data_IF_558053379131
#
_entry.id   IF_558053379131
#
_cell.length_a   1.000
_cell.length_b   1.000
_cell.length_c   1.000
_cell.angle_alpha   90.00
_cell.angle_beta   90.00
_cell.angle_gamma   90.00
#
_symmetry.space_group_name_H-M   'P 1'
#
loop_
_entity.id
_entity.type
_entity.pdbx_description
1 polymer ?
#
# COMPACT_ATOMS: atom_id res chain seq x y z
N UNK A 1 -88.38 16.12 -10.82
CA UNK A 1 -88.47 15.35 -11.92
C UNK A 1 -87.57 15.09 -12.32
N UNK A 2 -86.68 14.13 -12.00
CA UNK A 2 -85.65 13.83 -12.17
C UNK A 2 -84.98 14.01 -13.78
N UNK A 3 -83.81 15.22 -13.97
CA UNK A 3 -83.74 15.33 -15.12
C UNK A 3 -83.18 14.06 -16.77
N UNK A 4 -82.96 13.26 -16.01
CA UNK A 4 -82.65 11.88 -16.78
C UNK A 4 -83.51 11.11 -16.82
N UNK A 5 -84.11 11.03 -16.00
CA UNK A 5 -85.72 10.03 -16.65
C UNK A 5 -86.53 11.00 -17.16
N UNK A 6 -86.47 12.40 -17.39
CA UNK A 6 -87.14 13.34 -18.26
C UNK A 6 -86.72 13.06 -20.20
N UNK A 7 -85.21 12.89 -19.89
CA UNK A 7 -84.59 12.88 -21.29
C UNK A 7 -84.46 10.91 -22.26
N UNK A 8 -84.93 10.16 -20.88
CA UNK A 8 -85.26 8.63 -21.22
C UNK A 8 -86.64 8.67 -21.76
N UNK A 9 -87.77 9.58 -21.19
CA UNK A 9 -88.74 9.68 -21.48
C UNK A 9 -89.24 9.93 -22.83
N UNK A 10 -88.53 11.33 -22.86
CA UNK A 10 -88.62 11.76 -23.99
C UNK A 10 -87.98 11.02 -25.92
N UNK A 11 -86.92 10.42 -25.21
CA UNK A 11 -86.27 9.30 -26.41
C UNK A 11 -87.14 8.01 -26.38
N UNK A 12 -88.31 7.90 -26.00
CA UNK A 12 -89.25 6.03 -25.93
C UNK A 12 -90.60 7.30 -26.65
N UNK A 13 -90.85 7.04 -27.71
CA UNK A 13 -91.75 7.41 -28.69
C UNK A 13 -93.29 7.37 -27.83
N UNK A 14 -93.74 7.40 -26.60
CA UNK A 14 -94.26 6.96 -26.47
C UNK A 14 -96.17 7.62 -26.28
N UNK A 15 -97.29 6.79 -26.55
CA UNK A 15 -98.18 7.63 -26.69
C UNK A 15 -99.04 8.83 -25.67
N UNK A 16 -99.72 9.68 -26.01
CA UNK A 16 -99.75 10.56 -24.85
C UNK A 16 -100.66 10.28 -23.55
N UNK A 17 -101.70 8.89 -23.94
CA UNK A 17 -102.57 8.29 -22.51
C UNK A 17 -101.25 7.54 -22.02
N UNK A 18 -100.34 6.84 -22.51
CA UNK A 18 -99.77 6.15 -21.55
C UNK A 18 -98.33 6.77 -20.90
N UNK A 19 -98.66 8.41 -21.30
CA UNK A 19 -97.48 9.38 -21.07
C UNK A 19 -98.25 9.42 -19.80
N UNK A 20 -99.69 9.85 -19.57
CA UNK A 20 -100.17 10.39 -18.46
C UNK A 20 -100.23 9.47 -17.34
N UNK A 21 -100.36 8.23 -17.71
CA UNK A 21 -100.13 6.57 -16.49
C UNK A 21 -98.71 6.40 -16.46
N UNK A 22 -97.67 6.72 -16.98
CA UNK A 22 -96.19 6.75 -16.71
C UNK A 22 -96.08 8.08 -15.56
N UNK A 23 -96.31 9.51 -16.13
CA UNK A 23 -96.35 10.21 -15.21
C UNK A 23 -97.02 9.95 -13.21
N UNK A 24 -98.17 9.39 -14.06
CA UNK A 24 -98.88 8.99 -12.10
C UNK A 24 -97.89 7.99 -11.82
N UNK A 25 -97.45 6.95 -12.61
CA UNK A 25 -96.42 5.99 -11.66
C UNK A 25 -95.41 6.55 -11.08
N UNK A 26 -94.64 7.92 -11.61
CA UNK A 26 -93.48 7.99 -11.16
C UNK A 26 -93.63 9.40 -10.15
N UNK A 27 -94.69 9.94 -10.29
CA UNK A 27 -94.98 10.80 -9.08
C UNK A 27 -95.96 10.25 -8.00
N UNK A 28 -95.46 9.12 -7.84
CA UNK A 28 -95.86 8.06 -6.59
C UNK A 28 -95.00 8.72 -5.38
N UNK A 29 -95.25 8.79 -4.20
CA UNK A 29 -94.49 9.03 -3.51
C UNK A 29 -93.43 7.94 -2.95
N UNK A 30 -93.24 6.78 -2.98
CA UNK A 30 -92.37 5.60 -3.07
C UNK A 30 -91.63 5.89 -3.94
N UNK A 31 -92.20 6.16 -5.19
CA UNK A 31 -91.13 6.18 -6.54
C UNK A 31 -89.82 7.61 -6.34
N UNK A 32 -90.81 8.73 -6.28
CA UNK A 32 -90.32 9.67 -5.82
C UNK A 32 -89.15 9.95 -4.74
N UNK A 33 -89.14 9.15 -3.77
CA UNK A 33 -88.32 9.00 -2.38
C UNK A 33 -86.96 7.83 -2.95
N UNK A 34 -87.38 7.27 -3.87
CA UNK A 34 -86.43 6.19 -4.57
C UNK A 34 -85.10 7.55 -5.54
N UNK A 35 -85.89 8.23 -6.32
CA UNK A 35 -85.36 8.75 -7.21
C UNK A 35 -84.63 10.23 -6.81
N UNK A 36 -85.02 10.63 -5.56
CA UNK A 36 -84.17 11.87 -5.04
C UNK A 36 -83.55 11.25 -4.07
N UNK A 37 -83.83 10.31 -3.56
CA UNK A 37 -82.60 9.64 -2.55
C UNK A 37 -81.49 9.72 -3.37
N UNK A 38 -80.69 8.90 -4.49
CA UNK A 38 -79.60 9.30 -4.71
C UNK A 38 -79.08 10.43 -5.38
N UNK A 39 -80.02 11.09 -5.69
CA UNK A 39 -79.85 12.59 -5.54
C UNK A 39 -79.64 13.44 -4.43
N UNK A 40 -79.79 13.38 -3.70
CA UNK A 40 -79.80 13.72 -2.14
C UNK A 40 -78.30 12.91 -1.85
N UNK A 41 -77.98 11.77 -1.76
CA UNK A 41 -76.55 11.48 -1.74
C UNK A 41 -75.81 11.96 -2.61
N UNK A 42 -75.47 12.57 -3.55
CA UNK A 42 -75.02 12.88 -4.43
C UNK A 42 -74.62 14.27 -4.06
N UNK A 43 -75.48 15.15 -3.35
CA UNK A 43 -76.02 16.36 -3.07
C UNK A 43 -75.03 16.44 -2.11
N UNK A 44 -75.26 15.52 -0.90
CA UNK A 44 -74.50 15.13 0.49
C UNK A 44 -72.75 15.33 0.09
N UNK A 45 -72.10 14.17 -0.90
CA UNK A 45 -71.32 14.26 -0.38
C UNK A 45 -70.82 15.26 -1.76
N UNK A 46 -71.18 16.10 -2.18
CA UNK A 46 -70.86 16.95 -3.27
C UNK A 46 -70.56 18.15 -2.25
N UNK A 47 -71.45 18.48 -1.20
CA UNK A 47 -71.19 19.39 -0.34
C UNK A 47 -69.87 19.57 0.53
N UNK A 48 -69.99 18.02 0.93
CA UNK A 48 -68.43 17.13 1.46
C UNK A 48 -67.35 17.56 0.83
N UNK A 49 -67.47 16.98 -0.04
CA UNK A 49 -66.22 17.98 -1.02
C UNK A 49 -65.74 19.01 -1.54
N UNK A 50 -67.03 19.75 -1.56
CA UNK A 50 -66.58 21.22 -1.88
C UNK A 50 -66.24 21.97 -0.22
N UNK A 51 -66.48 21.73 1.29
CA UNK A 51 -66.25 21.49 2.04
C UNK A 51 -64.45 21.37 2.04
N UNK A 52 -63.83 20.15 2.06
CA UNK A 52 -62.61 19.53 2.17
C UNK A 52 -61.89 20.48 1.17
N UNK A 53 -62.24 20.82 -0.33
CA UNK A 53 -61.96 21.62 -1.13
C UNK A 53 -61.23 23.37 -0.45
N UNK A 54 -62.57 23.32 0.25
CA UNK A 54 -62.35 24.87 0.76
C UNK A 54 -60.93 24.82 1.53
N UNK A 55 -60.61 23.87 3.02
CA UNK A 55 -59.86 23.54 3.81
C UNK A 55 -58.55 23.37 3.47
N UNK A 56 -58.23 22.62 1.95
CA UNK A 56 -57.21 21.97 1.30
C UNK A 56 -55.84 23.06 1.48
N UNK A 57 -56.14 24.69 0.92
CA UNK A 57 -55.29 25.34 0.27
C UNK A 57 -54.82 25.95 1.72
N UNK A 58 -55.45 26.38 2.90
CA UNK A 58 -55.15 26.79 4.42
C UNK A 58 -53.68 25.17 4.97
N UNK A 59 -54.93 24.02 4.78
CA UNK A 59 -53.77 23.23 5.20
C UNK A 59 -52.33 22.58 4.45
N UNK A 60 -52.69 23.25 3.20
CA UNK A 60 -51.38 22.74 2.60
C UNK A 60 -50.48 24.08 2.77
N UNK A 61 -50.59 25.75 2.80
CA UNK A 61 -50.26 26.31 3.34
C UNK A 61 -49.26 26.19 4.23
N UNK A 62 -50.21 25.87 5.76
CA UNK A 62 -49.87 25.39 6.72
C UNK A 62 -48.32 24.32 6.61
N UNK A 63 -48.95 22.86 6.14
CA UNK A 63 -47.83 22.16 5.79
C UNK A 63 -46.47 22.34 4.95
N UNK A 64 -46.72 23.35 3.71
CA UNK A 64 -45.60 23.57 3.09
C UNK A 64 -44.89 24.82 4.15
N UNK A 65 -45.52 25.90 4.96
CA UNK A 65 -44.83 26.24 6.08
C UNK A 65 -43.83 26.03 6.68
N UNK A 66 -44.24 24.82 7.40
CA UNK A 66 -43.25 23.82 8.27
C UNK A 66 -42.39 22.84 6.98
N UNK A 67 -42.75 22.39 6.29
CA UNK A 67 -41.96 21.90 5.78
C UNK A 67 -40.34 22.94 5.09
N UNK A 68 -40.62 24.17 4.69
CA UNK A 68 -39.92 25.13 4.38
C UNK A 68 -38.95 25.61 5.75
N UNK A 69 -39.60 25.55 7.01
CA UNK A 69 -38.88 25.92 8.47
C UNK A 69 -37.99 24.80 8.87
N UNK A 70 -38.12 23.15 8.50
CA UNK A 70 -38.01 22.39 8.44
C UNK A 70 -36.41 22.31 7.17
N UNK A 71 -36.73 22.62 6.03
CA UNK A 71 -35.65 22.58 5.03
C UNK A 71 -34.79 23.46 5.25
N UNK A 72 -35.20 24.41 5.56
CA UNK A 72 -34.02 25.78 5.98
C UNK A 72 -33.43 25.32 6.94
N UNK A 73 -33.98 24.79 8.34
CA UNK A 73 -33.03 24.58 9.38
C UNK A 73 -32.00 22.91 9.46
N UNK A 74 -32.26 22.43 8.37
CA UNK A 74 -31.59 21.26 7.50
C UNK A 74 -30.55 22.05 6.99
N UNK A 75 -30.48 22.79 5.68
CA UNK A 75 -29.56 23.61 4.72
C UNK A 75 -28.59 23.82 6.18
N UNK A 76 -29.06 25.16 7.15
CA UNK A 76 -28.11 25.78 7.81
C UNK A 76 -27.42 24.74 8.86
N UNK A 77 -27.36 23.38 8.92
CA UNK A 77 -27.11 22.23 9.82
C UNK A 77 -25.98 21.84 8.74
N UNK A 78 -26.41 21.70 7.49
CA UNK A 78 -25.39 21.06 6.39
C UNK A 78 -24.57 22.08 6.47
N UNK A 79 -24.71 23.37 5.87
CA UNK A 79 -24.02 24.40 5.93
C UNK A 79 -22.60 24.04 6.59
N UNK A 80 -22.95 24.22 7.92
CA UNK A 80 -22.17 24.34 9.32
C UNK A 80 -21.28 23.07 9.67
N UNK A 81 -22.01 21.72 9.27
CA UNK A 81 -20.96 20.60 8.88
C UNK A 81 -19.99 20.34 7.78
N UNK A 82 -20.30 20.84 6.44
CA UNK A 82 -19.32 21.47 5.88
C UNK A 82 -18.95 22.12 5.92
N UNK A 83 -18.55 23.64 6.71
CA UNK A 83 -17.53 24.47 7.09
C UNK A 83 -16.71 23.91 8.12
N UNK A 84 -17.24 22.77 9.30
CA UNK A 84 -16.44 22.08 9.89
C UNK A 84 -15.94 20.94 9.52
N UNK A 85 -16.20 20.52 8.59
CA UNK A 85 -15.17 19.14 7.89
C UNK A 85 -14.30 19.91 7.07
N UNK A 86 -14.15 21.02 6.28
CA UNK A 86 -13.41 21.86 5.59
C UNK A 86 -11.90 22.33 6.65
N UNK A 87 -12.71 22.92 7.75
CA UNK A 87 -11.51 22.92 8.70
C UNK A 87 -10.59 22.02 9.42
N UNK A 88 -11.66 21.18 9.38
CA UNK A 88 -10.86 19.90 9.96
C UNK A 88 -10.10 19.14 8.81
N UNK A 89 -10.10 19.21 7.60
CA UNK A 89 -9.32 18.61 6.71
C UNK A 89 -8.29 19.66 6.74
N UNK A 90 -7.95 21.12 6.46
CA UNK A 90 -7.17 21.86 6.21
C UNK A 90 -6.32 21.65 7.28
N UNK A 91 -6.77 21.66 9.00
CA UNK A 91 -6.12 21.63 10.01
C UNK A 91 -5.14 20.19 10.11
N UNK A 92 -5.72 18.89 9.26
CA UNK A 92 -5.34 17.76 9.24
C UNK A 92 -3.80 17.80 8.46
N UNK A 93 -4.13 18.83 7.31
CA UNK A 93 -3.32 18.92 6.08
C UNK A 93 -2.34 19.90 6.63
N UNK A 94 -2.29 20.29 7.39
CA UNK A 94 -1.06 21.21 8.31
C UNK A 94 -0.31 20.74 9.25
N UNK A 95 -1.03 19.48 10.14
CA UNK A 95 -0.68 18.96 11.03
C UNK A 95 0.41 17.69 10.11
N UNK A 96 -0.16 17.07 9.07
CA UNK A 96 0.73 16.37 8.74
C UNK A 96 1.76 17.06 7.50
N UNK A 97 1.44 18.34 7.12
CA UNK A 97 3.18 18.97 6.82
C UNK A 97 3.96 19.42 7.87
N UNK A 98 3.42 19.72 9.02
CA UNK A 98 4.05 19.72 10.01
C UNK A 98 4.84 18.55 10.45
N UNK A 99 4.37 17.48 10.55
CA UNK A 99 4.91 16.00 10.96
C UNK A 99 6.17 15.99 10.05
N UNK A 100 5.86 15.58 8.45
CA UNK A 100 6.58 15.83 7.34
C UNK A 100 7.34 16.18 7.48
N UNK A 101 7.57 17.49 8.01
CA UNK A 101 8.58 18.87 8.13
C UNK A 101 9.69 18.55 9.04
N UNK A 102 9.36 17.68 9.96
CA UNK A 102 9.73 17.24 11.35
C UNK A 102 11.12 16.24 10.89
N UNK A 103 9.88 15.17 10.55
CA UNK A 103 11.04 14.18 9.88
C UNK A 103 11.80 14.46 8.60
N UNK A 104 11.21 15.03 8.02
CA UNK A 104 12.40 15.49 6.81
C UNK A 104 13.47 16.67 7.62
N UNK A 105 13.33 16.95 8.70
CA UNK A 105 15.00 18.15 9.15
C UNK A 105 15.10 16.89 9.75
N UNK A 106 14.61 15.98 10.40
CA UNK A 106 15.44 15.35 11.41
C UNK A 106 16.31 14.16 10.73
N UNK A 107 15.66 13.70 9.13
CA UNK A 107 16.64 13.26 8.23
C UNK A 107 17.83 14.00 7.32
N UNK A 108 17.22 14.93 7.36
CA UNK A 108 18.89 15.83 7.03
C UNK A 108 19.91 16.34 8.19
N UNK A 109 19.54 16.34 9.35
CA UNK A 109 20.34 16.62 10.25
C UNK A 109 21.18 14.90 10.49
N UNK A 110 20.43 13.97 10.66
CA UNK A 110 21.35 12.68 10.67
C UNK A 110 22.21 13.14 9.74
N UNK A 111 21.89 13.02 8.32
CA UNK A 111 22.78 13.16 7.31
C UNK A 111 23.76 14.09 7.20
N UNK A 112 23.66 15.12 7.42
CA UNK A 112 24.74 15.97 7.99
C UNK A 112 26.13 15.83 8.62
N UNK A 113 25.26 14.89 10.18
CA UNK A 113 25.80 14.32 11.06
C UNK A 113 26.92 12.88 10.41
N UNK A 114 26.23 12.37 9.92
CA UNK A 114 26.80 11.01 8.63
C UNK A 114 27.65 11.69 8.09
N UNK A 115 27.93 12.94 7.72
CA UNK A 115 28.97 13.10 6.81
C UNK A 115 29.87 14.00 7.11
N UNK A 116 29.73 14.40 8.24
CA UNK A 116 31.03 15.10 9.33
C UNK A 116 31.41 13.67 9.68
N UNK A 117 30.91 12.89 10.31
CA UNK A 117 31.55 11.33 10.95
C UNK A 117 32.72 11.12 9.76
N UNK A 118 31.73 11.01 8.60
CA UNK A 118 32.63 10.07 7.46
C UNK A 118 33.77 10.99 7.22
N UNK A 119 33.95 12.29 7.03
CA UNK A 119 35.27 13.29 6.99
C UNK A 119 35.94 13.55 7.79
N UNK A 120 35.82 13.07 9.10
CA UNK A 120 36.37 12.97 10.41
C UNK A 120 37.22 11.68 10.10
N UNK A 121 36.48 10.40 9.69
CA UNK A 121 37.46 9.49 9.95
C UNK A 121 38.34 8.85 9.39
N UNK A 122 38.81 8.19 9.72
CA UNK A 122 40.04 7.67 9.67
C UNK A 122 40.52 7.66 7.78
N UNK A 123 41.24 8.14 7.04
CA UNK A 123 41.44 7.96 5.72
C UNK A 123 41.84 6.71 4.87
N UNK A 124 42.21 5.37 6.09
CA UNK A 124 42.64 4.48 5.48
C UNK A 124 41.64 3.57 5.28
N UNK A 125 40.34 3.88 5.83
CA UNK A 125 39.09 3.46 6.05
C UNK A 125 38.80 2.99 3.97
N UNK A 126 38.80 4.67 4.06
CA UNK A 126 38.12 4.94 2.54
C UNK A 126 39.14 4.19 1.30
N UNK A 127 40.26 3.73 2.02
CA UNK A 127 41.32 2.97 0.68
C UNK A 127 41.34 1.56 1.36
N UNK A 128 41.19 1.02 2.05
CA UNK A 128 40.83 -0.45 2.50
C UNK A 128 39.08 -0.79 1.94
N UNK A 129 38.51 -0.14 1.51
CA UNK A 129 36.97 -0.31 0.87
C UNK A 129 37.07 0.00 -0.23
N UNK A 130 38.28 0.86 -1.13
CA UNK A 130 38.17 0.78 -2.39
C UNK A 130 38.58 -0.63 -3.04
N UNK A 131 39.70 -0.74 -2.19
CA UNK A 131 40.45 -2.31 -2.72
C UNK A 131 39.40 -3.42 -2.15
N UNK A 132 38.47 -3.71 -1.17
CA UNK A 132 37.39 -4.75 -0.75
C UNK A 132 37.17 -4.56 -2.33
N UNK A 133 36.17 -3.38 -2.42
CA UNK A 133 35.42 -3.42 -4.01
C UNK A 133 36.16 -4.01 -5.20
N UNK A 134 37.29 -3.56 -5.07
CA UNK A 134 38.12 -4.81 -6.03
C UNK A 134 38.00 -5.95 -6.53
N UNK A 135 38.05 -6.49 -5.22
CA UNK A 135 38.28 -7.63 -4.44
C UNK A 135 36.79 -8.39 -4.66
N UNK A 136 35.55 -8.04 -4.56
CA UNK A 136 34.41 -8.09 -4.57
C UNK A 136 34.09 -8.49 -6.64
N UNK A 137 34.52 -7.23 -7.47
CA UNK A 137 34.33 -7.39 -8.39
C UNK A 137 35.10 -8.57 -9.17
N UNK A 138 36.44 -8.86 -8.20
CA UNK A 138 37.26 -10.48 -9.54
C UNK A 138 36.91 -11.15 -8.62
N UNK A 139 36.22 -11.46 -7.13
CA UNK A 139 35.26 -12.92 -7.02
C UNK A 139 33.89 -13.10 -7.63
N UNK A 140 33.43 -11.95 -8.40
CA UNK A 140 32.85 -12.20 -9.11
C UNK A 140 32.44 -12.82 -10.31
N UNK A 141 33.67 -12.99 -11.24
CA UNK A 141 34.12 -13.41 -11.94
C UNK A 141 35.17 -14.34 -12.44
N UNK A 142 35.51 -14.99 -10.67
CA UNK A 142 36.37 -15.56 -10.49
C UNK A 142 35.75 -17.59 -10.76
N UNK A 143 34.43 -17.62 -11.12
CA UNK A 143 33.55 -18.91 -11.22
C UNK A 143 34.29 -19.43 -12.10
N UNK A 144 34.51 -20.42 -11.77
CA UNK A 144 35.72 -21.31 -12.68
C UNK A 144 35.23 -22.87 -12.77
N UNK A 145 34.89 -23.61 -14.03
CA UNK A 145 33.77 -24.80 -14.02
C UNK A 145 35.40 -25.40 -14.34
N UNK A 146 35.59 -27.11 -14.15
CA UNK A 146 36.87 -27.76 -14.83
C UNK A 146 36.05 -29.33 -14.51
N UNK A 147 36.75 -30.19 -15.61
CA UNK A 147 36.91 -31.92 -14.90
C UNK A 147 37.90 -32.26 -14.08
N UNK A 148 37.08 -32.59 -12.99
CA UNK A 148 37.77 -33.67 -11.83
C UNK A 148 37.66 -35.08 -11.93
N UNK A 149 38.52 -35.62 -11.62
CA UNK A 149 38.86 -37.17 -11.44
C UNK A 149 38.15 -37.67 -10.36
N UNK A 150 37.18 -38.08 -10.29
CA UNK A 150 36.55 -38.49 -9.06
C UNK A 150 36.64 -40.37 -9.28
N UNK A 151 36.86 -40.81 -8.14
CA UNK A 151 36.89 -42.09 -7.70
C UNK A 151 35.48 -42.73 -7.24
N UNK A 152 34.67 -43.48 -8.21
CA UNK A 152 33.08 -44.09 -7.62
C UNK A 152 33.52 -45.19 -7.02
N UNK A 153 32.60 -45.72 -6.46
CA UNK A 153 32.86 -47.11 -6.05
C UNK A 153 31.55 -47.25 -5.87
N UNK A 154 30.82 -48.51 -7.29
CA UNK A 154 29.47 -49.06 -7.08
C UNK A 154 29.59 -50.51 -7.18
N UNK A 155 28.60 -51.14 -6.14
CA UNK A 155 27.95 -52.24 -5.83
C UNK A 155 27.58 -53.31 -6.79
N UNK A 156 27.90 -54.18 -7.64
CA UNK A 156 27.90 -54.51 -8.51
C UNK A 156 27.54 -56.23 -7.97
N UNK A 157 27.24 -56.95 -8.63
CA UNK A 157 26.31 -58.27 -8.59
C UNK A 157 27.44 -59.54 -8.31
N UNK A 158 28.75 -58.76 -8.40
CA UNK A 158 30.34 -59.54 -8.24
C UNK A 158 31.18 -58.76 -7.34
N UNK A 159 30.83 -58.18 -6.56
CA UNK A 159 31.28 -56.94 -5.51
C UNK A 159 31.82 -55.62 -5.61
N UNK A 160 32.16 -55.34 -4.84
CA UNK A 160 32.64 -53.68 -5.21
C UNK A 160 33.17 -53.21 -6.81
N UNK A 161 33.39 -52.40 -7.40
CA UNK A 161 34.30 -51.87 -8.58
C UNK A 161 34.82 -50.58 -8.35
N UNK A 162 35.70 -49.75 -8.28
CA UNK A 162 36.30 -48.57 -8.37
C UNK A 162 36.48 -48.23 -9.71
N UNK A 163 35.47 -47.39 -10.20
CA UNK A 163 36.14 -46.64 -11.42
C UNK A 163 36.33 -45.29 -11.22
N UNK A 164 37.11 -44.58 -11.87
CA UNK A 164 37.31 -43.33 -12.14
C UNK A 164 36.84 -42.41 -13.13
N UNK A 165 35.74 -42.09 -12.77
CA UNK A 165 34.55 -41.43 -13.86
C UNK A 165 35.79 -39.30 -14.02
N UNK A 166 35.15 -38.96 -15.39
CA UNK A 166 35.15 -37.19 -14.80
C UNK A 166 34.02 -36.72 -14.96
N UNK A 167 34.21 -36.11 -13.49
CA UNK A 167 32.61 -35.12 -13.41
C UNK A 167 33.55 -33.72 -13.60
N UNK A 168 32.00 -32.86 -14.06
CA UNK A 168 32.20 -32.01 -14.04
C UNK A 168 32.20 -30.91 -12.34
N UNK A 169 33.27 -30.29 -12.03
CA UNK A 169 33.66 -29.59 -10.71
C UNK A 169 33.51 -28.40 -11.20
N UNK A 170 33.21 -27.30 -10.03
CA UNK A 170 33.08 -26.08 -9.77
C UNK A 170 33.53 -25.55 -8.49
N UNK A 171 33.98 -24.18 -7.96
CA UNK A 171 34.78 -23.57 -6.81
C UNK A 171 33.85 -22.81 -6.72
N UNK A 172 32.18 -22.93 -7.16
CA UNK A 172 31.22 -22.12 -6.69
C UNK A 172 31.14 -21.33 -5.45
N UNK A 173 30.72 -22.53 -4.56
CA UNK A 173 30.57 -22.59 -2.79
C UNK A 173 31.70 -21.66 -2.40
N UNK A 174 32.76 -21.71 -2.78
CA UNK A 174 34.12 -20.92 -2.51
C UNK A 174 34.22 -19.03 -2.80
N UNK A 175 33.35 -19.06 -4.27
CA UNK A 175 33.52 -17.90 -4.71
C UNK A 175 31.57 -17.19 -3.62
N UNK A 176 31.15 -17.75 -3.43
CA UNK A 176 29.71 -17.40 -2.60
C UNK A 176 30.94 -17.25 -1.26
N UNK A 177 31.16 -17.67 -0.93
CA UNK A 177 31.69 -17.98 0.71
C UNK A 177 32.58 -16.42 0.89
N UNK A 178 33.57 -16.58 -0.28
CA UNK A 178 34.24 -14.94 -0.57
C UNK A 178 33.76 -14.14 -0.81
N UNK A 179 32.51 -13.75 -1.54
CA UNK A 179 31.64 -12.17 -1.63
C UNK A 179 30.98 -12.21 -0.15
N UNK A 180 30.22 -13.38 0.26
CA UNK A 180 29.78 -13.03 1.62
C UNK A 180 30.98 -12.08 3.05
N UNK A 181 31.86 -13.05 2.73
CA UNK A 181 33.14 -12.14 3.52
C UNK A 181 33.63 -10.87 3.04
N UNK A 182 33.42 -10.87 1.98
CA UNK A 182 33.67 -9.49 1.25
C UNK A 182 32.86 -8.24 1.34
N UNK A 183 31.50 -8.53 1.23
CA UNK A 183 30.59 -7.69 1.53
C UNK A 183 29.69 -7.68 3.16
N UNK A 184 30.20 -8.08 3.66
CA UNK A 184 30.09 -8.10 5.32
C UNK A 184 31.36 -7.05 6.22
N UNK A 185 32.98 -7.64 5.09
CA UNK A 185 33.70 -6.70 5.39
C UNK A 185 33.55 -5.07 5.18
N UNK A 186 32.70 -4.85 3.89
CA UNK A 186 32.59 -3.38 3.92
C UNK A 186 31.62 -2.99 4.36
N UNK A 187 30.61 -3.64 4.94
CA UNK A 187 29.25 -3.75 5.91
C UNK A 187 30.24 -3.11 7.31
N UNK A 188 30.97 -4.10 7.98
CA UNK A 188 32.19 -3.50 9.01
C UNK A 188 32.89 -1.82 8.53
N UNK A 189 33.40 -2.09 7.41
CA UNK A 189 34.35 -0.72 7.20
C UNK A 189 32.83 0.36 7.42
N UNK A 190 32.13 0.38 6.84
CA UNK A 190 30.93 1.48 6.71
C UNK A 190 30.40 1.56 8.11
N UNK A 191 30.33 0.97 8.80
CA UNK A 191 29.99 0.74 10.27
C UNK A 191 31.21 2.05 10.99
N UNK A 192 32.36 1.37 10.94
CA UNK A 192 33.58 2.19 11.81
C UNK A 192 33.73 3.83 11.13
N UNK A 193 33.28 4.01 9.67
CA UNK A 193 33.29 5.56 9.49
C UNK A 193 32.33 5.88 10.26
N UNK A 194 31.41 5.51 10.77
CA UNK A 194 30.74 6.08 11.81
C UNK A 194 30.99 6.03 13.44
N UNK A 195 31.91 5.17 13.73
CA UNK A 195 32.00 5.11 15.01
C UNK A 195 33.24 6.13 15.36
N UNK A 196 32.99 7.02 16.69
CA UNK A 196 33.94 7.38 17.21
C UNK A 196 35.35 6.21 17.41
N UNK A 197 36.39 6.39 16.62
CA UNK A 197 37.45 5.50 16.35
C UNK A 197 38.93 5.68 16.76
N UNK A 198 39.62 5.79 17.84
CA UNK A 198 41.25 5.70 17.45
C UNK A 198 41.97 5.27 16.43
N UNK A 199 42.93 5.85 16.12
CA UNK A 199 43.79 5.37 15.12
C UNK A 199 44.14 4.02 15.48
N UNK A 200 44.31 3.63 16.66
CA UNK A 200 44.97 2.21 16.95
C UNK A 200 43.95 1.44 16.76
N UNK A 201 42.71 1.77 17.20
CA UNK A 201 41.25 0.94 17.21
C UNK A 201 41.15 0.69 15.68
N UNK A 202 41.22 1.34 14.84
CA UNK A 202 41.16 1.14 13.40
C UNK A 202 42.36 0.59 12.76
N UNK A 203 43.47 0.24 12.95
CA UNK A 203 44.80 -0.31 12.96
C UNK A 203 44.34 -2.13 13.50
N UNK A 204 44.08 -1.66 14.41
CA UNK A 204 43.73 -3.32 14.64
C UNK A 204 42.60 -3.91 14.11
N UNK A 205 41.80 -3.38 13.79
CA UNK A 205 40.33 -3.45 13.24
C UNK A 205 40.92 -4.01 11.53
N UNK A 206 41.43 -3.15 11.06
CA UNK A 206 41.74 -3.59 9.54
C UNK A 206 42.72 -4.74 9.78
N UNK A 207 43.71 -5.04 10.44
CA UNK A 207 44.50 -6.13 10.70
C UNK A 207 43.35 -7.70 10.77
N UNK A 208 42.48 -7.05 12.03
CA UNK A 208 41.99 -8.34 11.61
C UNK A 208 41.17 -8.55 10.54
N UNK A 209 40.32 -7.61 9.96
CA UNK A 209 39.61 -7.97 9.08
C UNK A 209 40.68 -8.86 7.99
N UNK A 210 41.50 -8.43 7.69
CA UNK A 210 42.78 -9.19 6.66
C UNK A 210 42.86 -10.51 6.85
N UNK A 211 43.02 -11.15 8.16
CA UNK A 211 43.05 -12.18 8.98
C UNK A 211 42.18 -12.91 8.11
N UNK A 212 40.63 -12.10 8.90
CA UNK A 212 39.87 -12.91 8.40
C UNK A 212 39.37 -13.19 7.04
N UNK A 213 39.86 -12.65 6.48
CA UNK A 213 39.56 -12.75 4.79
C UNK A 213 40.43 -14.01 4.28
N UNK A 214 41.61 -13.80 4.78
CA UNK A 214 42.82 -14.84 4.70
C UNK A 214 42.69 -16.48 3.98
N UNK A 215 41.56 -17.24 5.08
CA UNK A 215 41.29 -18.64 4.53
C UNK A 215 40.06 -18.62 3.68
N UNK A 216 39.68 -17.36 3.19
CA UNK A 216 38.62 -17.34 2.55
C UNK A 216 38.98 -17.32 0.79
N UNK A 217 39.45 -16.12 0.96
CA UNK A 217 39.98 -15.34 -0.78
C UNK A 217 41.11 -16.23 -1.12
N UNK A 218 41.96 -17.31 -0.45
CA UNK A 218 43.22 -18.11 -0.78
C UNK A 218 42.50 -19.43 -1.32
N UNK A 219 41.39 -19.55 -1.00
CA UNK A 219 40.95 -20.71 -2.00
C UNK A 219 40.74 -20.06 -3.40
N UNK A 220 40.34 -18.64 -4.08
CA UNK A 220 40.37 -18.75 -5.24
C UNK A 220 41.41 -17.90 -5.46
N UNK A 221 41.79 -18.36 -6.89
CA UNK A 221 43.72 -18.10 -7.29
C UNK A 221 43.71 -16.93 -8.07
N UNK A 222 45.02 -16.63 -7.30
CA UNK A 222 45.53 -15.15 -7.12
C UNK A 222 44.86 -13.57 -6.17
N UNK A 223 43.99 -14.47 -5.19
CA UNK A 223 43.21 -13.69 -4.52
C UNK A 223 43.50 -13.48 -3.39
N UNK A 224 44.05 -12.23 -2.95
CA UNK A 224 44.64 -11.89 -1.52
C UNK A 224 43.71 -10.65 -0.88
N UNK A 225 43.70 -10.42 0.38
CA UNK A 225 43.12 -9.06 1.11
C UNK A 225 43.94 -8.09 0.82
N UNK A 226 43.81 -7.03 0.88
CA UNK A 226 44.45 -6.14 1.49
C UNK A 226 44.93 -5.59 2.83
N UNK A 227 46.25 -5.22 2.89
CA UNK A 227 47.42 -5.38 4.21
C UNK A 227 47.52 -4.14 4.91
N UNK A 228 48.19 -3.87 5.71
CA UNK A 228 48.80 -2.98 6.12
C UNK A 228 50.23 -3.22 6.53
N UNK A 229 50.89 -2.23 6.05
CA UNK A 229 52.52 -2.11 5.89
C UNK A 229 52.94 -1.64 7.48
N UNK A 230 54.90 -2.11 7.31
CA UNK A 230 54.74 -1.39 8.48
C UNK A 230 54.74 0.32 9.08
N UNK A 231 54.47 1.01 8.06
CA UNK A 231 53.94 2.13 8.46
C UNK A 231 52.23 2.71 8.66
N UNK A 232 51.53 1.38 8.69
CA UNK A 232 49.86 1.32 8.59
C UNK A 232 49.27 1.69 7.94
N UNK A 233 50.23 1.90 6.66
CA UNK A 233 49.14 2.34 5.47
C UNK A 233 48.40 1.29 4.78
N UNK A 234 47.45 1.41 4.06
CA UNK A 234 46.72 0.18 3.34
C UNK A 234 47.50 0.23 2.07
N UNK A 235 48.05 -0.64 1.66
CA UNK A 235 48.59 -2.04 0.25
C UNK A 235 47.32 -2.52 -0.65
N UNK A 236 47.75 -2.64 -1.07
CA UNK A 236 46.92 -2.84 -2.54
C UNK A 236 47.08 -4.57 -2.12
N UNK A 237 45.89 -6.23 -2.73
CA UNK A 237 47.06 -7.30 -2.65
C UNK A 237 47.82 -7.39 -4.02
N UNK A 238 48.80 -8.04 -3.23
CA UNK A 238 49.46 -8.90 -4.01
C UNK A 238 49.44 -9.71 -5.59
N UNK A 239 50.13 -9.14 -6.62
CA UNK A 239 49.49 -9.31 -7.61
C UNK A 239 50.31 -10.37 -8.40
N UNK A 240 51.01 -11.33 -7.87
CA UNK A 240 51.84 -12.51 -8.18
C UNK A 240 51.44 -13.39 -7.12
N UNK A 241 49.91 -13.70 -6.18
CA UNK A 241 49.83 -14.70 -5.36
C UNK A 241 50.70 -14.69 -4.32
N UNK A 242 51.60 -14.34 -3.92
CA UNK A 242 52.70 -14.13 -3.11
C UNK A 242 52.02 -13.83 -1.92
N UNK A 243 52.17 -14.09 -0.23
CA UNK A 243 51.76 -13.89 0.97
C UNK A 243 52.44 -12.51 0.75
N UNK A 244 51.41 -11.77 1.01
CA UNK A 244 52.08 -10.02 1.54
C UNK A 244 53.06 -9.92 2.69
N UNK A 245 53.48 -10.69 3.17
CA UNK A 245 54.55 -10.74 4.12
C UNK A 245 54.70 -12.31 4.81
N UNK A 246 56.10 -12.62 5.28
CA UNK A 246 56.04 -13.74 5.96
C UNK A 246 55.07 -13.90 7.34
N UNK A 247 54.40 -14.76 7.36
CA UNK A 247 53.38 -14.52 8.69
C UNK A 247 54.47 -14.64 10.10
N UNK A 248 54.15 -14.10 11.20
CA UNK A 248 55.13 -14.50 12.54
C UNK A 248 55.01 -15.73 12.63
N UNK A 249 54.46 -16.89 11.86
CA UNK A 249 54.62 -18.21 11.95
C UNK A 249 55.12 -18.80 10.93
N UNK A 250 55.40 -18.16 9.84
CA UNK A 250 56.53 -18.32 8.53
C UNK A 250 58.34 -18.51 8.96
N UNK A 251 58.12 -17.84 9.84
CA UNK A 251 59.92 -17.30 10.24
C UNK A 251 60.34 -18.72 10.21
N UNK A 252 61.47 -19.09 9.92
CA UNK A 252 62.07 -19.99 10.82
C UNK A 252 61.98 -20.02 12.85
N UNK A 253 62.04 -21.11 13.22
CA UNK A 253 61.98 -20.77 14.47
C UNK A 253 63.74 -21.58 14.73
N UNK A 254 64.62 -20.16 15.09
CA UNK A 254 66.21 -20.65 15.73
C UNK A 254 65.92 -20.94 16.93
#
# INVERSE_FOLDING_TARGET
MNYVVNKIIAGLKISKPDRVELNKFLDRPDIQKILNGDEADRIARSRELIAKKAELPTAFKKAKAEAEKIAAAAAARFDAAEAEFYAARKARTEAWLVTGGIDHRLGMEIKAIDEELRAAADPRLNEYRAEIGNLESRARVADQYWMAKEERETEAMFGSRKYVVDVLANNMEDVEAAREALAKTRTDLDAMQLAAMTTAEVTAALRQMTDDLIPVLRKLDGMNPPWLDEFNEVRPPNQDGSPAYPHPLDAPQY
#
